data_IF_769750772292
#
_entry.id   IF_769750772292
#
_cell.length_a   1.000
_cell.length_b   1.000
_cell.length_c   1.000
_cell.angle_alpha   90.00
_cell.angle_beta   90.00
_cell.angle_gamma   90.00
#
_symmetry.space_group_name_H-M   'P 1'
#
loop_
_entity.id
_entity.type
_entity.pdbx_description
1 polymer ?
#
# COMPACT_ATOMS: atom_id res chain seq x y z
N UNK A 1 -4.99 17.15 -6.26
CA UNK A 1 -3.99 16.95 -7.00
C UNK A 1 -4.09 15.78 -6.55
N UNK A 2 -3.13 14.87 -7.57
CA UNK A 2 -2.72 14.78 -8.73
C UNK A 2 -4.13 15.57 -9.56
N UNK A 3 -3.86 17.41 -9.62
CA UNK A 3 -5.26 17.31 -9.94
C UNK A 3 -5.51 16.66 -10.87
N UNK A 4 -6.77 17.39 -11.68
CA UNK A 4 -6.97 17.57 -13.02
C UNK A 4 -6.20 18.61 -14.27
N UNK A 5 -5.59 19.43 -13.76
CA UNK A 5 -4.10 19.42 -14.38
C UNK A 5 -3.21 18.78 -14.43
N UNK A 6 -2.56 17.46 -13.64
CA UNK A 6 -1.57 16.80 -13.62
C UNK A 6 -2.02 15.58 -14.32
N UNK A 7 -3.17 15.21 -14.75
CA UNK A 7 -3.81 14.31 -15.61
C UNK A 7 -3.84 14.81 -16.58
N UNK A 8 -4.44 16.01 -17.04
CA UNK A 8 -4.30 16.20 -17.99
C UNK A 8 -3.16 16.50 -18.97
N UNK A 9 -1.99 16.00 -18.48
CA UNK A 9 -0.36 15.80 -19.39
C UNK A 9 -0.10 14.63 -19.64
N UNK A 10 -1.28 13.43 -19.22
CA UNK A 10 -1.45 12.34 -20.30
C UNK A 10 -2.70 11.83 -20.73
N UNK A 11 -2.26 10.78 -21.52
CA UNK A 11 -3.47 10.45 -22.55
C UNK A 11 -4.70 9.80 -21.02
N UNK A 12 -5.90 10.02 -21.27
CA UNK A 12 -6.96 10.24 -20.78
C UNK A 12 -7.68 8.14 -20.30
N UNK A 13 -7.56 7.46 -19.12
CA UNK A 13 -7.57 6.19 -19.07
C UNK A 13 -8.78 5.52 -19.48
N UNK A 14 -9.27 4.55 -20.55
CA UNK A 14 -10.03 4.00 -21.35
C UNK A 14 -11.47 3.65 -20.53
N UNK A 15 -12.57 4.04 -21.25
CA UNK A 15 -13.57 4.15 -20.65
C UNK A 15 -14.32 2.56 -20.92
N UNK A 16 -13.87 1.99 -22.04
CA UNK A 16 -13.84 0.80 -22.28
C UNK A 16 -13.76 -1.05 -21.52
N UNK A 17 -13.00 -0.54 -20.58
CA UNK A 17 -12.20 -1.48 -20.05
C UNK A 17 -12.41 -2.06 -18.54
N UNK A 18 -12.75 -2.78 -18.13
CA UNK A 18 -13.10 -3.62 -16.35
C UNK A 18 -12.07 -2.45 -15.80
N UNK A 19 -12.94 -2.06 -14.75
CA UNK A 19 -12.44 -1.26 -14.31
C UNK A 19 -12.89 -1.59 -12.31
N UNK A 20 -12.21 -2.12 -11.35
CA UNK A 20 -12.45 -2.61 -9.96
C UNK A 20 -13.43 -1.39 -9.70
N UNK A 21 -14.27 -1.54 -8.53
CA UNK A 21 -15.04 -0.52 -8.21
C UNK A 21 -14.73 -0.44 -6.76
N UNK A 22 -14.38 0.55 -6.45
CA UNK A 22 -13.41 1.05 -5.42
C UNK A 22 -14.55 1.68 -4.60
N UNK A 23 -14.32 1.61 -3.13
CA UNK A 23 -15.15 2.45 -2.62
C UNK A 23 -14.46 3.91 -2.41
N UNK A 24 -15.18 5.08 -2.91
CA UNK A 24 -14.38 6.29 -2.81
C UNK A 24 -14.74 6.94 -0.81
N UNK A 25 -13.79 7.15 -0.35
CA UNK A 25 -13.55 7.24 1.38
C UNK A 25 -13.31 8.71 0.65
N UNK A 26 -13.88 10.04 1.58
CA UNK A 26 -13.72 11.43 1.49
C UNK A 26 -12.77 11.89 3.03
N UNK A 27 -11.73 12.33 3.05
CA UNK A 27 -10.75 12.73 4.50
C UNK A 27 -11.58 13.79 5.00
N UNK A 28 -12.04 14.96 4.55
CA UNK A 28 -12.77 15.90 5.25
C UNK A 28 -13.93 15.39 5.94
N UNK A 29 -14.64 13.94 5.65
CA UNK A 29 -15.51 13.38 6.32
C UNK A 29 -14.82 12.89 7.43
N UNK A 30 -13.59 12.13 7.30
CA UNK A 30 -13.39 11.23 8.29
C UNK A 30 -12.75 12.24 9.64
N UNK A 31 -12.20 13.25 9.07
CA UNK A 31 -11.62 14.45 9.90
C UNK A 31 -13.02 14.81 10.42
N UNK A 32 -13.95 14.88 10.08
CA UNK A 32 -15.79 15.17 10.72
C UNK A 32 -16.00 14.17 11.57
N UNK A 33 -15.07 13.02 11.84
CA UNK A 33 -15.89 12.04 12.31
C UNK A 33 -17.54 11.51 11.92
N UNK A 34 -17.26 11.41 10.70
CA UNK A 34 -18.63 11.33 10.32
C UNK A 34 -18.92 10.02 10.08
N UNK A 35 -19.58 9.07 10.72
CA UNK A 35 -20.40 7.80 11.22
C UNK A 35 -20.50 6.99 9.60
N UNK A 36 -21.26 7.68 8.86
CA UNK A 36 -21.60 6.81 7.37
C UNK A 36 -20.07 6.73 6.81
N UNK A 37 -19.61 7.80 6.63
CA UNK A 37 -18.01 7.66 5.94
C UNK A 37 -17.06 6.49 6.86
N UNK A 38 -17.10 6.69 8.16
CA UNK A 38 -16.58 5.57 8.96
C UNK A 38 -17.00 4.14 8.89
N UNK A 39 -18.65 4.42 8.57
CA UNK A 39 -19.18 2.52 8.22
C UNK A 39 -18.20 2.35 6.74
N UNK A 40 -18.53 3.30 5.95
CA UNK A 40 -18.32 3.09 4.46
C UNK A 40 -16.70 2.68 4.44
N UNK A 41 -15.91 2.95 4.84
CA UNK A 41 -13.97 2.91 4.92
C UNK A 41 -14.15 1.63 5.81
N UNK A 42 -15.00 1.44 6.84
CA UNK A 42 -14.65 -0.57 7.09
C UNK A 42 -15.00 -1.22 6.25
N UNK A 43 -16.53 -1.21 5.75
CA UNK A 43 -16.57 -1.88 4.96
C UNK A 43 -15.69 -2.22 3.75
N UNK A 44 -15.07 -0.86 3.57
CA UNK A 44 -14.09 -1.12 2.33
C UNK A 44 -12.84 -1.93 2.59
N UNK A 45 -12.53 -1.91 3.84
CA UNK A 45 -11.35 -2.10 4.68
C UNK A 45 -11.43 -3.48 4.57
N UNK A 46 -13.02 -4.21 4.70
CA UNK A 46 -12.75 -5.73 4.78
C UNK A 46 -13.33 -6.26 3.41
N UNK A 47 -13.81 -5.60 2.43
CA UNK A 47 -14.51 -6.32 1.71
C UNK A 47 -13.27 -6.36 0.27
N UNK A 48 -12.19 -5.50 0.02
CA UNK A 48 -11.49 -5.65 -0.81
C UNK A 48 -9.93 -5.10 -0.30
N UNK A 49 -10.55 -4.48 0.99
CA UNK A 49 -8.90 -4.02 1.43
C UNK A 49 -8.31 -2.57 0.82
N UNK A 50 -9.09 -2.22 0.01
CA UNK A 50 -8.61 -1.20 -1.71
C UNK A 50 -9.91 -0.15 -1.10
N UNK A 51 -9.50 0.97 -1.27
CA UNK A 51 -10.28 2.25 -1.34
C UNK A 51 -9.32 3.34 -2.37
N UNK A 52 -10.40 4.27 -2.55
CA UNK A 52 -10.21 5.78 -2.90
C UNK A 52 -9.81 6.63 -2.10
N UNK A 53 -8.82 7.27 -1.24
CA UNK A 53 -8.81 8.40 -0.40
C UNK A 53 -9.37 9.73 -1.11
N UNK A 54 -10.13 10.26 -1.12
CA UNK A 54 -10.35 11.68 -1.87
C UNK A 54 -10.06 12.27 -0.84
N UNK A 55 -8.86 13.48 -1.41
CA UNK A 55 -8.15 14.91 -0.11
C UNK A 55 -8.99 15.94 -0.42
N UNK A 56 -10.26 16.02 -1.48
CA UNK A 56 -10.39 17.47 -1.68
C UNK A 56 -11.37 17.80 -0.71
N UNK A 57 -11.97 19.28 0.06
CA UNK A 57 -12.56 19.38 0.72
C UNK A 57 -12.98 19.68 2.07
N UNK A 58 -11.13 19.59 2.65
CA UNK A 58 -10.62 20.02 3.50
C UNK A 58 -8.76 20.72 3.41
N UNK A 59 -8.74 21.41 3.95
CA UNK A 59 -7.15 22.24 3.85
C UNK A 59 -5.94 21.28 4.33
N UNK A 60 -6.61 20.34 5.25
CA UNK A 60 -5.33 19.36 5.32
C UNK A 60 -4.95 17.79 4.17
N UNK A 61 -6.13 17.91 3.59
CA UNK A 61 -6.27 17.30 2.22
C UNK A 61 -5.65 17.95 1.22
N UNK A 62 -6.03 18.84 0.74
CA UNK A 62 -5.14 19.73 -0.32
C UNK A 62 -3.61 20.32 -0.17
N UNK A 63 -3.67 20.13 1.39
CA UNK A 63 -2.00 20.32 1.18
C UNK A 63 -1.15 19.51 1.15
N UNK A 64 -1.50 17.96 1.75
CA UNK A 64 -1.17 17.18 1.59
C UNK A 64 -1.20 16.58 -0.13
N UNK A 65 -2.21 17.21 -0.90
CA UNK A 65 -2.11 16.87 -2.33
C UNK A 65 -1.06 17.98 -3.02
N UNK A 66 -0.53 19.20 -2.81
CA UNK A 66 0.64 19.62 -3.24
C UNK A 66 1.76 18.84 -2.51
N UNK A 67 1.85 19.02 -1.46
CA UNK A 67 3.34 17.85 -1.60
C UNK A 67 3.79 16.77 -1.73
N UNK A 68 2.54 15.66 -2.70
CA UNK A 68 2.58 14.86 -3.00
C UNK A 68 2.92 15.06 -4.45
N UNK A 69 2.50 16.15 -5.08
CA UNK A 69 3.05 16.76 -6.52
C UNK A 69 4.74 17.19 -6.13
N UNK A 70 5.43 17.76 -5.55
CA UNK A 70 6.12 17.98 -5.02
C UNK A 70 7.37 16.98 -5.31
N UNK A 71 6.64 15.70 -4.54
CA UNK A 71 7.25 13.99 -4.64
C UNK A 71 6.85 13.33 -5.60
N UNK A 72 6.07 13.89 -6.68
CA UNK A 72 6.20 13.15 -8.24
C UNK A 72 6.90 13.71 -8.91
N UNK A 73 7.11 15.33 -9.17
CA UNK A 73 8.01 15.95 -9.62
C UNK A 73 9.69 15.30 -9.33
N UNK A 74 9.79 14.95 -7.77
CA UNK A 74 10.98 14.65 -7.45
C UNK A 74 10.88 13.01 -7.71
N UNK A 75 10.41 11.96 -7.86
CA UNK A 75 10.03 10.92 -8.66
C UNK A 75 10.97 10.97 -9.62
N UNK A 76 10.22 11.84 -10.30
CA UNK A 76 10.24 11.76 -11.85
C UNK A 76 11.92 11.89 -12.36
N UNK A 77 12.43 13.20 -11.74
CA UNK A 77 13.33 13.53 -11.59
C UNK A 77 14.90 12.48 -11.13
N UNK A 78 14.65 11.69 -9.92
CA UNK A 78 14.93 10.68 -9.33
C UNK A 78 15.41 9.81 -10.31
N UNK A 79 14.36 9.53 -10.65
CA UNK A 79 14.32 8.19 -11.95
C UNK A 79 14.99 8.37 -13.66
N UNK A 80 14.81 10.09 -13.66
CA UNK A 80 15.72 10.37 -15.14
C UNK A 80 17.81 10.52 -14.19
N UNK A 81 17.64 10.40 -13.16
CA UNK A 81 19.00 10.65 -12.87
C UNK A 81 19.86 9.01 -14.03
N UNK A 82 20.57 9.40 -13.92
CA UNK A 82 22.07 8.04 -14.44
C UNK A 82 21.82 7.35 -13.62
N UNK A 83 22.16 5.86 -14.59
CA UNK A 83 21.62 4.72 -13.57
C UNK A 83 22.90 4.40 -12.78
N UNK A 84 24.45 4.49 -13.09
CA UNK A 84 25.51 4.50 -13.03
C UNK A 84 25.68 4.98 -11.82
N UNK A 85 25.35 6.27 -11.50
CA UNK A 85 25.41 6.88 -10.19
C UNK A 85 24.06 6.50 -9.16
N UNK A 86 23.02 5.80 -9.50
CA UNK A 86 22.16 6.06 -8.78
C UNK A 86 22.64 4.10 -8.10
N UNK A 87 23.02 3.14 -8.71
CA UNK A 87 23.72 2.28 -8.09
C UNK A 87 24.68 2.09 -7.42
N UNK A 88 25.28 3.67 -7.15
CA UNK A 88 25.92 3.67 -5.77
C UNK A 88 25.10 3.65 -4.42
N UNK A 89 23.73 4.27 -4.72
CA UNK A 89 22.69 4.03 -3.52
C UNK A 89 21.90 2.63 -3.59
N UNK A 90 22.67 1.53 -4.31
CA UNK A 90 21.69 0.11 -4.43
C UNK A 90 20.78 -0.75 -3.27
N UNK A 91 19.52 -0.85 -3.90
CA UNK A 91 18.66 -1.50 -2.94
C UNK A 91 19.23 -3.13 -2.61
N UNK A 92 19.73 -3.48 -1.88
CA UNK A 92 20.46 -4.83 -1.28
C UNK A 92 19.71 -5.66 -0.04
N UNK A 93 18.35 -6.20 -0.28
CA UNK A 93 17.78 -7.24 0.49
C UNK A 93 18.45 -8.34 0.90
N UNK A 94 18.19 -8.57 2.05
CA UNK A 94 17.52 -8.47 3.22
C UNK A 94 18.02 -7.15 4.15
N UNK A 95 19.68 -7.04 3.51
CA UNK A 95 20.47 -5.72 4.43
C UNK A 95 19.46 -4.44 4.50
N UNK A 96 19.02 -4.13 3.27
CA UNK A 96 18.36 -2.66 3.52
C UNK A 96 17.39 -2.86 1.97
N UNK A 97 16.30 -2.52 2.41
CA UNK A 97 15.18 -2.21 2.26
C UNK A 97 15.02 -0.61 1.36
N UNK A 98 16.13 -0.12 1.39
CA UNK A 98 15.85 1.23 0.74
C UNK A 98 16.94 1.81 -0.19
N UNK A 99 16.90 2.97 -0.89
CA UNK A 99 17.67 3.04 -2.22
C UNK A 99 17.55 2.33 -3.70
N UNK A 100 18.16 2.26 -4.61
CA UNK A 100 17.94 2.44 -6.06
C UNK A 100 17.83 0.86 -6.12
N UNK A 101 16.97 0.51 -7.25
CA UNK A 101 16.54 -0.99 -7.68
C UNK A 101 16.31 -0.52 -9.16
N UNK A 102 17.21 -1.60 -9.65
CA UNK A 102 17.31 -1.41 -11.32
C UNK A 102 16.62 -2.02 -12.36
N UNK A 103 16.16 -1.55 -13.37
CA UNK A 103 15.18 -2.42 -14.15
C UNK A 103 15.59 -3.81 -14.51
N UNK A 104 14.90 -4.59 -14.17
CA UNK A 104 14.71 -6.64 -14.28
C UNK A 104 16.31 -7.08 -13.07
N UNK A 105 16.09 -6.47 -12.08
CA UNK A 105 16.80 -7.03 -11.01
C UNK A 105 15.95 -8.34 -10.10
N UNK A 106 14.69 -7.82 -10.27
CA UNK A 106 13.54 -8.95 -9.96
C UNK A 106 12.86 -9.98 -11.01
N UNK A 107 12.14 -10.69 -11.27
CA UNK A 107 11.36 -11.68 -11.97
C UNK A 107 10.15 -11.70 -11.58
N UNK A 108 9.27 -11.64 -12.81
CA UNK A 108 7.68 -12.06 -13.09
C UNK A 108 6.90 -13.08 -12.79
N UNK A 109 6.08 -13.75 -12.95
CA UNK A 109 5.14 -14.47 -12.84
C UNK A 109 6.46 -15.50 -14.03
N UNK A 110 6.55 -15.47 -15.33
CA UNK A 110 7.06 -16.02 -16.25
C UNK A 110 8.52 -16.13 -16.31
N UNK A 111 9.16 -15.64 -15.13
CA UNK A 111 10.90 -16.25 -15.07
C UNK A 111 11.40 -14.51 -15.77
N UNK A 112 10.65 -13.81 -16.37
CA UNK A 112 10.94 -12.56 -17.43
C UNK A 112 11.52 -11.78 -16.73
N UNK A 113 12.52 -10.89 -16.88
CA UNK A 113 12.56 -10.03 -15.79
C UNK A 113 12.19 -8.84 -16.21
N UNK A 114 11.72 -8.26 -14.40
CA UNK A 114 10.39 -7.18 -14.15
C UNK A 114 10.96 -5.79 -15.33
N UNK A 115 9.56 -4.72 -15.24
CA UNK A 115 9.31 -4.11 -16.14
C UNK A 115 9.70 -2.27 -15.28
N UNK A 116 10.20 -2.52 -13.91
CA UNK A 116 10.09 -1.08 -13.19
C UNK A 116 11.21 -0.89 -12.75
N UNK A 117 11.79 0.70 -12.54
CA UNK A 117 12.58 0.88 -11.15
C UNK A 117 12.42 1.70 -10.17
N UNK A 118 12.98 1.99 -8.96
CA UNK A 118 12.55 2.88 -7.88
C UNK A 118 13.83 2.75 -6.86
N UNK A 119 13.28 4.29 -6.76
CA UNK A 119 14.25 4.84 -5.34
C UNK A 119 12.89 4.87 -3.83
N UNK A 120 13.79 4.32 -2.72
CA UNK A 120 13.11 3.98 -1.35
C UNK A 120 14.01 4.64 -0.82
N UNK A 121 13.77 6.10 -0.10
CA UNK A 121 13.75 6.38 1.11
C UNK A 121 13.77 6.25 2.32
N UNK A 122 14.11 5.99 3.54
CA UNK A 122 13.79 5.82 4.84
C UNK A 122 12.71 7.16 5.47
N UNK A 123 11.59 6.88 6.35
CA UNK A 123 11.23 7.40 7.24
C UNK A 123 12.04 7.52 8.23
N UNK A 124 13.07 6.27 8.87
CA UNK A 124 13.88 6.56 9.84
C UNK A 124 15.09 7.62 9.58
N UNK A 125 15.33 7.45 8.96
CA UNK A 125 16.50 8.42 8.12
C UNK A 125 15.95 9.57 7.93
N UNK A 126 14.98 10.09 7.18
CA UNK A 126 14.52 11.35 6.69
C UNK A 126 14.04 12.00 8.18
N UNK A 127 13.70 11.08 9.46
CA UNK A 127 13.30 11.65 10.48
C UNK A 127 14.09 12.09 11.91
N UNK A 128 15.57 11.54 11.41
CA UNK A 128 16.89 11.87 11.90
C UNK A 128 16.12 10.68 13.26
N UNK A 129 16.18 9.47 13.24
CA UNK A 129 15.30 8.96 14.01
C UNK A 129 16.63 7.43 14.06
N UNK A 130 17.19 7.28 12.73
CA UNK A 130 18.68 6.13 12.43
C UNK A 130 19.57 7.26 12.41
N UNK A 131 20.97 6.35 12.10
CA UNK A 131 21.72 6.66 11.08
C UNK A 131 22.00 7.84 9.77
N UNK A 132 22.34 8.64 9.68
CA UNK A 132 21.75 8.64 8.06
C UNK A 132 22.27 8.19 7.34
N UNK A 133 21.59 7.59 5.97
CA UNK A 133 21.58 7.19 4.65
C UNK A 133 22.54 7.62 3.63
N UNK A 134 23.62 6.92 2.99
CA UNK A 134 23.70 7.66 2.09
C UNK A 134 23.00 7.88 0.58
N UNK A 135 22.94 8.81 0.59
CA UNK A 135 22.12 9.40 -0.92
C UNK A 135 22.72 10.04 -2.19
N UNK A 136 21.84 9.93 -2.91
CA UNK A 136 22.05 11.34 -3.72
C UNK A 136 21.99 12.68 -3.80
N UNK A 137 22.77 13.20 -4.30
CA UNK A 137 22.66 14.89 -4.23
C UNK A 137 21.01 15.06 -4.47
N UNK A 138 20.63 14.99 -5.20
CA UNK A 138 18.89 14.71 -5.41
C UNK A 138 18.03 14.84 -4.46
N UNK A 139 18.08 13.61 -3.90
CA UNK A 139 17.50 13.28 -2.67
C UNK A 139 17.91 14.14 -1.32
N UNK A 140 19.06 14.38 -1.14
CA UNK A 140 19.72 15.42 0.22
C UNK A 140 19.09 16.62 0.06
N UNK A 141 18.81 17.37 -1.39
CA UNK A 141 18.43 18.61 -1.77
C UNK A 141 17.34 18.88 -1.51
N UNK A 142 16.47 17.49 -1.71
CA UNK A 142 15.05 17.82 -1.33
C UNK A 142 14.50 17.15 0.17
N UNK A 143 15.75 16.85 1.27
CA UNK A 143 15.26 16.12 2.14
C UNK A 143 14.32 16.75 3.29
N UNK A 144 14.03 17.76 2.71
CA UNK A 144 12.87 18.94 3.79
C UNK A 144 11.78 18.28 3.16
N UNK A 145 11.39 18.40 2.46
CA UNK A 145 10.23 18.26 1.26
C UNK A 145 9.65 16.94 1.77
N UNK A 146 10.97 15.68 1.54
CA UNK A 146 10.21 14.49 1.84
C UNK A 146 10.00 14.22 3.36
N UNK A 147 10.96 14.85 4.02
CA UNK A 147 10.36 14.87 5.66
C UNK A 147 8.81 14.68 5.86
N UNK A 148 8.67 16.67 5.20
CA UNK A 148 7.42 16.87 5.12
C UNK A 148 5.97 15.44 4.75
N UNK A 149 6.61 15.74 3.63
CA UNK A 149 5.92 14.49 3.18
C UNK A 149 5.75 13.29 4.54
N UNK A 150 6.80 12.61 4.60
CA UNK A 150 6.70 11.54 6.08
C UNK A 150 5.59 11.57 7.07
N UNK A 151 5.62 13.37 7.61
CA UNK A 151 4.95 13.94 8.46
C UNK A 151 3.39 13.50 8.12
N UNK A 152 2.98 14.51 7.46
CA UNK A 152 1.70 14.77 6.66
C UNK A 152 1.30 13.09 6.64
N UNK A 153 1.70 12.60 5.46
CA UNK A 153 1.02 11.04 5.48
C UNK A 153 0.76 10.12 6.50
N UNK A 154 2.20 10.25 7.41
CA UNK A 154 1.77 9.76 8.63
C UNK A 154 0.55 10.22 9.63
N UNK A 155 0.36 11.25 9.37
CA UNK A 155 -1.00 11.68 10.17
C UNK A 155 -2.40 11.26 9.46
N UNK A 156 -2.21 11.13 8.33
CA UNK A 156 -3.08 10.86 7.71
C UNK A 156 -3.45 9.01 8.00
N UNK A 157 -2.13 8.71 7.73
CA UNK A 157 -2.29 7.26 8.45
C UNK A 157 -3.13 6.97 9.85
N UNK A 158 -2.28 7.54 10.83
CA UNK A 158 -3.06 7.92 12.47
C UNK A 158 -4.34 8.11 12.55
N UNK A 159 -5.21 9.29 11.77
CA UNK A 159 -6.67 8.88 11.52
C UNK A 159 -7.10 7.96 10.75
N UNK A 160 -6.74 7.29 10.11
CA UNK A 160 -7.01 5.75 9.22
C UNK A 160 -7.44 4.91 10.15
N UNK A 161 -6.27 4.70 10.91
CA UNK A 161 -5.70 4.17 12.11
C UNK A 161 -7.08 4.17 13.75
N UNK A 162 -7.21 5.69 13.75
CA UNK A 162 -8.27 5.92 14.90
C UNK A 162 -9.91 5.23 14.45
N UNK A 163 -10.17 5.25 13.41
CA UNK A 163 -11.38 5.13 12.79
C UNK A 163 -11.45 3.64 12.60
N UNK A 164 -10.25 2.67 12.35
CA UNK A 164 -10.44 1.12 12.38
C UNK A 164 -10.22 1.00 14.23
N UNK A 165 -9.48 1.64 14.85
CA UNK A 165 -9.58 0.97 16.36
C UNK A 165 -11.14 1.22 16.48
N UNK A 166 -11.97 2.38 16.41
CA UNK A 166 -13.07 2.94 16.50
C UNK A 166 -13.98 1.63 16.16
N UNK A 167 -13.82 1.30 15.00
CA UNK A 167 -14.97 -0.10 13.80
C UNK A 167 -14.58 -1.27 14.59
N UNK A 168 -13.51 -1.66 15.20
CA UNK A 168 -13.06 -3.13 15.68
C UNK A 168 -13.55 -2.87 17.24
N UNK A 169 -14.21 -1.80 17.99
CA UNK A 169 -13.93 -1.73 18.93
C UNK A 169 -13.08 -1.65 20.49
N UNK A 170 -11.23 -1.34 19.35
CA UNK A 170 -10.19 -1.48 20.26
C UNK A 170 -10.23 0.17 20.92
N UNK A 171 -9.02 0.09 22.00
CA UNK A 171 -8.65 0.92 22.64
C UNK A 171 -8.19 2.40 21.66
N UNK A 172 -8.64 3.53 21.64
CA UNK A 172 -8.50 4.43 20.91
C UNK A 172 -6.07 4.63 20.67
N UNK A 173 -5.60 4.36 19.53
CA UNK A 173 -4.43 4.47 19.30
C UNK A 173 -3.71 3.11 19.52
N UNK A 174 -4.46 2.11 19.30
CA UNK A 174 -4.23 0.68 19.72
C UNK A 174 -2.94 0.83 18.20
N UNK A 175 -3.69 0.33 16.93
CA UNK A 175 -2.70 0.60 16.00
C UNK A 175 -1.66 1.64 15.60
N UNK A 176 -2.37 2.71 16.05
CA UNK A 176 -1.28 3.69 16.01
C UNK A 176 0.01 3.32 16.62
N UNK A 177 0.09 2.76 18.03
CA UNK A 177 0.90 2.39 18.62
C UNK A 177 1.65 1.04 18.15
N UNK A 178 1.29 0.80 17.21
CA UNK A 178 2.22 -0.88 16.61
C UNK A 178 3.05 0.23 15.55
N UNK A 179 2.79 1.05 14.78
CA UNK A 179 3.98 2.11 13.84
C UNK A 179 3.84 3.66 13.76
N UNK A 180 4.73 3.92 15.44
CA UNK A 180 4.89 5.34 15.71
C UNK A 180 6.08 5.68 14.82
N UNK A 181 5.88 6.86 14.51
CA UNK A 181 7.31 7.80 13.42
C UNK A 181 8.51 7.73 14.83
N UNK A 182 8.24 8.04 16.00
CA UNK A 182 9.46 7.98 16.62
C UNK A 182 9.77 6.23 16.95
N UNK A 183 9.73 5.18 16.80
CA UNK A 183 10.36 4.30 16.79
C UNK A 183 10.89 2.98 15.62
N UNK A 184 12.16 2.57 15.29
CA UNK A 184 12.67 2.32 14.24
C UNK A 184 11.66 1.63 13.42
N UNK A 185 11.56 1.71 11.85
CA UNK A 185 10.79 0.55 11.53
C UNK A 185 10.94 0.57 9.73
N UNK A 186 10.49 -0.58 9.03
CA UNK A 186 10.67 -0.24 7.50
C UNK A 186 10.29 0.63 6.69
N UNK A 187 9.18 1.10 7.48
CA UNK A 187 8.29 2.43 6.50
C UNK A 187 9.08 3.37 5.50
N UNK A 188 8.53 3.39 4.81
CA UNK A 188 9.45 4.25 3.28
C UNK A 188 8.70 4.89 2.39
N UNK A 189 9.09 5.60 1.73
CA UNK A 189 8.81 6.47 0.06
C UNK A 189 9.49 5.82 -0.39
N UNK A 190 8.28 5.54 -1.65
CA UNK A 190 9.15 4.69 -2.96
C UNK A 190 8.36 5.48 -4.08
N UNK A 191 9.35 5.85 -4.61
CA UNK A 191 9.66 6.67 -6.20
C UNK A 191 9.67 5.63 -6.91
N UNK A 192 8.93 4.85 -7.98
CA UNK A 192 8.55 4.31 -8.88
C UNK A 192 8.49 4.51 -10.27
N UNK A 193 9.34 3.96 -11.23
CA UNK A 193 8.95 4.35 -12.42
C UNK A 193 8.79 3.02 -13.57
N UNK A 194 7.78 3.29 -14.54
CA UNK A 194 7.40 2.11 -15.49
C UNK A 194 7.23 2.60 -16.62
N UNK A 195 8.82 1.91 -17.23
CA UNK A 195 8.80 2.77 -19.01
C UNK A 195 7.52 1.92 -19.41
N UNK A 196 7.27 2.84 -20.54
CA UNK A 196 6.47 2.75 -21.76
C UNK A 196 5.98 1.05 -21.96
N UNK A 197 5.13 0.23 -22.45
CA UNK A 197 4.94 -1.03 -22.71
C UNK A 197 4.34 -0.75 -24.05
N UNK A 198 5.18 -0.91 -25.32
CA UNK A 198 4.17 -1.19 -26.75
C UNK A 198 3.65 -2.42 -26.86
N UNK A 199 2.47 -2.98 -27.52
CA UNK A 199 1.73 -3.56 -27.79
C UNK A 199 2.72 -5.12 -27.54
N UNK A 200 3.52 -4.87 -28.27
CA UNK A 200 4.34 -6.29 -29.19
C UNK A 200 5.10 -6.54 -27.46
N UNK A 201 5.16 -5.91 -26.55
CA UNK A 201 5.93 -6.65 -25.36
C UNK A 201 5.11 -5.71 -23.94
N UNK A 202 3.80 -6.09 -24.26
CA UNK A 202 2.76 -6.02 -22.96
C UNK A 202 2.88 -7.72 -21.87
N UNK A 203 3.53 -6.69 -20.88
CA UNK A 203 3.46 -8.26 -19.80
C UNK A 203 3.55 -7.39 -18.25
N UNK A 204 3.00 -8.22 -17.37
CA UNK A 204 3.51 -7.69 -15.34
C UNK A 204 4.49 -7.17 -15.83
N UNK A 205 4.91 -5.99 -15.12
CA UNK A 205 6.02 -5.14 -14.69
C UNK A 205 6.23 -5.25 -13.39
N UNK A 206 5.55 -5.78 -12.17
CA UNK A 206 5.85 -5.91 -11.10
C UNK A 206 4.55 -7.48 -10.69
N UNK A 207 5.35 -8.11 -10.76
CA UNK A 207 4.71 -9.63 -10.05
C UNK A 207 3.59 -9.76 -8.65
N UNK A 208 2.22 -10.54 -8.80
CA UNK A 208 1.15 -10.46 -8.30
C UNK A 208 1.84 -10.76 -6.89
N UNK A 209 1.32 -9.79 -5.96
CA UNK A 209 1.61 -9.67 -4.08
C UNK A 209 1.03 -9.28 -3.22
N UNK A 210 1.08 -9.67 -2.13
CA UNK A 210 0.35 -9.15 -0.98
C UNK A 210 1.49 -7.79 -0.15
N UNK A 211 0.81 -6.64 0.06
CA UNK A 211 1.97 -6.03 0.88
C UNK A 211 2.20 -6.20 2.18
N UNK A 212 3.78 -6.49 2.74
CA UNK A 212 4.01 -7.35 4.15
C UNK A 212 3.63 -5.74 5.22
N UNK A 213 3.16 -5.00 4.67
CA UNK A 213 3.22 -4.06 5.74
C UNK A 213 1.94 -3.40 6.42
N UNK A 214 1.49 -2.73 6.71
CA UNK A 214 0.24 -2.47 7.67
C UNK A 214 -0.64 -1.68 6.55
N UNK A 215 0.08 -0.62 6.06
CA UNK A 215 -0.96 0.34 4.57
C UNK A 215 -0.19 0.79 3.79
N UNK A 216 -0.71 1.11 2.96
CA UNK A 216 0.11 1.76 1.32
C UNK A 216 -0.88 2.66 1.09
N UNK A 217 -0.12 4.03 1.07
CA UNK A 217 -0.61 5.39 0.17
C UNK A 217 0.00 5.37 -1.17
N UNK A 218 -1.16 5.39 -2.16
CA UNK A 218 -0.57 4.96 -3.10
C UNK A 218 -1.18 6.46 -4.54
N UNK A 219 -0.16 7.04 -4.99
CA UNK A 219 -0.76 7.90 -5.78
C UNK A 219 0.05 7.45 -7.56
N UNK A 220 -0.91 7.57 -8.70
CA UNK A 220 -0.43 7.24 -10.07
C UNK A 220 -1.46 8.67 -10.38
N UNK A 221 -1.16 8.61 -12.22
CA UNK A 221 -1.49 8.89 -12.72
C UNK A 221 -2.33 8.11 -14.12
N UNK A 222 -1.64 7.34 -14.52
CA UNK A 222 -1.71 6.46 -15.42
C UNK A 222 -2.34 5.39 -14.94
N UNK A 223 -2.94 4.20 -15.31
CA UNK A 223 -3.07 2.71 -15.09
C UNK A 223 -2.41 1.96 -14.68
N UNK A 224 -2.49 0.42 -15.37
CA UNK A 224 -1.32 -0.17 -15.09
C UNK A 224 -1.47 -1.32 -13.38
N UNK A 225 -1.81 -0.63 -12.44
CA UNK A 225 -2.57 -1.23 -11.36
C UNK A 225 -3.39 -2.01 -11.33
N UNK A 226 -3.11 -3.06 -11.18
CA UNK A 226 -4.55 -4.47 -11.04
C UNK A 226 -4.64 -4.98 -9.59
N UNK A 227 -5.90 -5.43 -8.86
CA UNK A 227 -6.21 -6.39 -8.54
C UNK A 227 -6.83 -7.29 -8.24
N UNK A 228 -6.31 -8.24 -7.82
CA UNK A 228 -7.34 -10.04 -8.22
C UNK A 228 -8.65 -9.54 -7.48
N UNK A 229 -9.46 -10.10 -8.25
CA UNK A 229 -11.06 -10.02 -7.52
C UNK A 229 -11.01 -11.39 -6.41
N UNK A 230 -11.81 -10.87 -5.40
CA UNK A 230 -12.11 -12.16 -4.26
C UNK A 230 -12.61 -13.53 -4.97
N UNK A 231 -12.08 -14.58 -4.27
CA UNK A 231 -11.59 -16.08 -5.11
C UNK A 231 -11.81 -16.40 -6.28
N UNK A 232 -10.94 -14.98 -6.69
CA UNK A 232 -9.80 -15.60 -8.18
C UNK A 232 -8.78 -16.00 -8.11
N UNK A 233 -8.69 -17.29 -8.78
CA UNK A 233 -6.57 -17.54 -8.87
C UNK A 233 -5.95 -16.40 -9.45
N UNK A 234 -4.99 -16.20 -8.97
CA UNK A 234 -3.67 -15.02 -9.59
C UNK A 234 -2.99 -16.00 -10.30
N UNK A 235 -3.19 -17.03 -11.20
CA UNK A 235 -3.04 -17.60 -12.41
C UNK A 235 -3.62 -17.48 -13.62
N UNK A 236 -4.82 -17.21 -13.26
CA UNK A 236 -6.02 -16.89 -13.85
C UNK A 236 -6.37 -14.98 -14.18
N UNK A 237 -5.77 -14.90 -15.53
CA UNK A 237 -5.61 -13.42 -15.89
C UNK A 237 -7.04 -12.78 -16.06
N UNK A 238 -7.98 -13.21 -16.42
CA UNK A 238 -9.12 -12.93 -16.04
C UNK A 238 -9.61 -12.29 -14.84
N UNK A 239 -9.26 -12.95 -13.59
CA UNK A 239 -9.41 -12.58 -12.43
C UNK A 239 -8.85 -11.71 -11.70
N UNK A 240 -8.08 -10.37 -12.93
CA UNK A 240 -7.18 -9.36 -12.59
C UNK A 240 -8.20 -7.91 -13.13
N UNK A 241 -8.33 -7.00 -12.40
CA UNK A 241 -9.06 -5.90 -12.76
C UNK A 241 -8.29 -4.51 -12.82
N UNK A 242 -8.23 -3.84 -13.44
CA UNK A 242 -7.60 -2.37 -13.74
C UNK A 242 -8.28 -1.29 -12.34
N UNK A 243 -6.97 -0.83 -11.63
CA UNK A 243 -7.47 0.15 -10.81
C UNK A 243 -7.81 1.65 -12.09
N UNK A 244 -8.75 2.66 -11.79
CA UNK A 244 -8.43 3.70 -12.52
C UNK A 244 -7.91 4.91 -11.54
N UNK A 245 -6.95 5.37 -12.04
CA UNK A 245 -6.33 6.49 -10.96
C UNK A 245 -7.70 7.37 -11.12
N UNK A 246 -7.55 8.70 -9.98
CA UNK A 246 -8.71 9.47 -10.23
C UNK A 246 -7.85 10.79 -9.25
N UNK A 247 -7.99 11.82 -10.03
CA UNK A 247 -8.11 13.37 -9.78
C UNK A 247 -8.10 13.55 -8.35
N UNK A 248 -7.42 14.09 -7.55
CA UNK A 248 -7.83 14.62 -6.05
C UNK A 248 -7.62 13.13 -5.10
N UNK A 249 -7.26 11.74 -6.16
CA UNK A 249 -6.98 10.63 -4.86
C UNK A 249 -5.38 10.01 -4.57
N UNK A 250 -5.70 9.40 -3.55
CA UNK A 250 -4.59 8.33 -3.52
C UNK A 250 -5.50 6.98 -3.58
N UNK A 251 -4.86 5.87 -4.60
CA UNK A 251 -5.53 4.44 -3.99
C UNK A 251 -4.33 4.32 -2.30
N UNK A 252 -5.68 3.76 -1.15
CA UNK A 252 -5.31 3.05 -0.45
C UNK A 252 -5.15 1.61 -0.15
N UNK A 253 -4.54 1.04 0.38
CA UNK A 253 -4.70 -0.57 0.85
C UNK A 253 -4.14 -0.82 2.26
N UNK A 254 -4.59 -1.53 2.55
CA UNK A 254 -4.01 -2.44 3.61
C UNK A 254 -3.38 -3.51 3.14
N UNK A 255 -2.16 -3.85 4.35
CA UNK A 255 -1.38 -5.28 3.83
C UNK A 255 -1.53 -5.87 5.08
N UNK A 256 -0.65 -6.98 4.97
CA UNK A 256 -1.09 -8.06 5.97
C UNK A 256 -0.92 -7.87 7.48
N UNK A 257 -0.09 -6.85 7.86
CA UNK A 257 0.27 -6.80 9.20
C UNK A 257 -1.44 -6.42 9.69
N UNK A 258 -1.94 -5.77 9.26
CA UNK A 258 -3.54 -5.54 9.54
C UNK A 258 -4.72 -7.03 9.27
N UNK A 259 -4.24 -7.77 8.73
CA UNK A 259 -4.46 -9.04 9.09
C UNK A 259 -4.44 -9.88 10.02
N UNK A 260 -3.03 -9.54 10.12
CA UNK A 260 -2.37 -10.47 11.33
C UNK A 260 -3.38 -9.77 12.34
N UNK A 261 -3.31 -8.33 12.67
CA UNK A 261 -3.78 -7.87 14.40
C UNK A 261 -5.21 -7.93 14.36
N UNK A 262 -6.31 -7.78 12.98
CA UNK A 262 -7.74 -7.81 13.27
C UNK A 262 -7.70 -9.00 13.49
N UNK A 263 -7.39 -10.45 13.24
CA UNK A 263 -7.66 -11.87 13.65
C UNK A 263 -8.15 -11.65 11.98
N UNK A 264 -8.21 -11.32 10.96
CA UNK A 264 -8.57 -11.54 9.47
C UNK A 264 -9.84 -10.65 9.30
N UNK A 265 -10.36 -10.33 10.40
CA UNK A 265 -11.54 -9.26 9.74
C UNK A 265 -11.26 -8.32 8.49
N UNK A 266 -10.18 -7.19 8.80
CA UNK A 266 -9.79 -6.77 7.63
C UNK A 266 -8.80 -7.84 6.60
N UNK A 267 -8.77 -6.96 5.46
CA UNK A 267 -8.01 -7.92 4.14
C UNK A 267 -7.25 -7.19 3.36
N UNK A 268 -6.31 -8.12 3.20
CA UNK A 268 -4.52 -7.77 2.59
C UNK A 268 -5.22 -8.47 1.18
N UNK A 269 -5.59 -7.55 0.10
CA UNK A 269 -5.31 -7.79 -0.71
C UNK A 269 -4.29 -8.10 -2.30
N UNK A 270 -4.50 -9.11 -2.89
CA UNK A 270 -3.13 -9.48 -3.92
C UNK A 270 -3.46 -8.60 -5.25
N UNK A 271 -2.39 -7.67 -5.63
CA UNK A 271 -2.31 -6.66 -6.21
C UNK A 271 -1.03 -6.72 -7.45
N UNK A 272 -1.01 -6.72 -8.47
CA UNK A 272 0.33 -6.88 -9.63
C UNK A 272 0.15 -5.13 -10.29
N UNK A 273 1.04 -4.89 -10.90
CA UNK A 273 1.50 -4.05 -11.80
C UNK A 273 1.65 -4.33 -13.11
N UNK A 274 0.99 -4.19 -14.53
CA UNK A 274 0.99 -4.36 -15.29
C UNK A 274 1.02 -3.20 -16.44
N UNK A 275 1.38 -3.52 -17.28
CA UNK A 275 0.80 -2.31 -19.10
C UNK A 275 -0.03 -1.37 -18.23
N UNK A 276 -0.06 -0.12 -18.63
CA UNK A 276 -1.24 0.53 -18.53
C UNK A 276 -1.95 0.48 -19.81
N UNK A 277 -2.91 0.51 -19.41
CA UNK A 277 -4.56 0.63 -20.68
C UNK A 277 -4.84 1.85 -21.90
N UNK A 278 -4.85 1.23 -23.03
CA UNK A 278 -5.12 2.07 -23.96
C UNK A 278 -3.36 2.78 -24.58
N UNK A 279 -4.05 4.12 -24.65
CA UNK A 279 -2.75 5.11 -25.01
C UNK A 279 -1.78 5.73 -24.22
N UNK A 280 -2.13 5.17 -22.64
CA UNK A 280 -1.36 5.27 -21.45
C UNK A 280 -0.17 4.35 -21.69
N UNK A 281 0.00 3.19 -22.42
CA UNK A 281 0.72 2.68 -22.15
C UNK A 281 1.81 2.43 -23.42
N UNK A 282 1.85 4.00 -23.72
CA UNK A 282 2.76 4.47 -24.58
C UNK A 282 3.57 5.42 -24.06
N UNK A 283 3.21 6.13 -22.47
CA UNK A 283 3.71 7.04 -21.88
C UNK A 283 4.52 5.96 -20.23
N UNK A 284 5.39 6.88 -19.76
CA UNK A 284 6.26 6.40 -18.58
C UNK A 284 5.06 6.35 -17.77
N UNK A 285 4.84 5.07 -16.79
CA UNK A 285 3.96 5.31 -15.79
C UNK A 285 4.71 5.55 -14.57
N UNK A 286 4.63 6.53 -13.89
CA UNK A 286 5.28 6.77 -12.38
C UNK A 286 4.05 6.80 -11.40
N UNK A 287 5.12 6.46 -9.97
CA UNK A 287 4.23 6.09 -8.89
C UNK A 287 4.57 6.43 -7.84
N UNK A 288 3.94 7.16 -6.66
CA UNK A 288 4.76 7.30 -5.33
C UNK A 288 3.95 6.14 -4.60
N UNK A 289 4.69 5.46 -3.33
CA UNK A 289 3.91 4.85 -2.60
C UNK A 289 4.69 4.84 -1.15
N UNK A 290 3.70 5.34 -0.60
CA UNK A 290 4.28 5.38 1.31
C UNK A 290 3.63 3.93 2.02
N UNK A 291 4.86 3.09 2.11
CA UNK A 291 4.50 1.65 2.31
C UNK A 291 5.37 1.83 4.01
N UNK A 292 3.87 2.09 4.70
CA UNK A 292 3.92 1.42 6.15
C UNK A 292 4.02 0.35 6.75
N UNK A 293 5.09 0.25 7.51
CA UNK A 293 5.17 -0.88 8.31
C UNK A 293 5.26 -0.62 9.69
N UNK A 294 4.81 -1.68 10.50
CA UNK A 294 5.00 -1.59 12.27
C UNK A 294 6.34 -1.45 12.60
N UNK A 295 6.58 -1.02 13.69
CA UNK A 295 7.85 -0.84 14.10
C UNK A 295 8.30 -2.35 14.77
N UNK A 296 9.98 -2.57 14.66
CA UNK A 296 10.15 -3.42 14.46
C UNK A 296 10.05 -4.80 15.58
N UNK A 297 9.84 -3.56 16.75
CA UNK A 297 9.23 -4.93 18.09
C UNK A 297 8.25 -4.64 18.37
N UNK A 298 7.37 -4.81 17.59
CA UNK A 298 5.89 -3.95 17.72
C UNK A 298 5.34 -5.79 17.49
N UNK A 299 4.42 -5.96 18.24
CA UNK A 299 4.12 -7.54 18.22
C UNK A 299 2.88 -8.14 17.07
N UNK A 300 3.66 -8.98 16.68
CA UNK A 300 2.27 -9.11 15.50
C UNK A 300 1.60 -10.32 16.16
N UNK A 301 0.94 -10.39 17.34
CA UNK A 301 0.07 -11.13 17.78
C UNK A 301 -1.49 -10.40 17.71
N UNK A 302 -2.32 -11.27 17.68
CA UNK A 302 -3.66 -10.90 17.11
C UNK A 302 -4.14 -9.51 18.44
N UNK A 303 -4.26 -8.71 18.12
CA UNK A 303 -5.11 -7.65 18.96
C UNK A 303 -6.14 -8.28 19.81
N UNK A 304 -7.00 -9.02 20.04
CA UNK A 304 -7.87 -9.35 20.34
C UNK A 304 -8.23 -9.10 22.19
N UNK A 305 -9.36 -9.19 22.75
CA UNK A 305 -9.91 -9.00 23.75
C UNK A 305 -10.37 -7.57 24.49
N UNK A 306 -10.25 -7.30 25.45
CA UNK A 306 -11.06 -5.95 26.37
C UNK A 306 -12.62 -5.62 25.63
N UNK A 307 -13.19 -6.50 24.92
CA UNK A 307 -14.82 -6.15 24.23
C UNK A 307 -14.31 -6.04 22.50
N UNK A 308 -13.23 -6.33 21.89
CA UNK A 308 -13.33 -6.04 20.72
C UNK A 308 -13.65 -6.76 19.90
N UNK A 309 -14.00 -6.74 19.01
CA UNK A 309 -14.78 -7.70 17.59
C UNK A 309 -13.96 -8.11 16.98
N UNK A 310 -13.02 -8.05 17.95
CA UNK A 310 -11.47 -9.55 16.95
C UNK A 310 -11.40 -10.33 18.07
N UNK A 311 -11.94 -11.94 17.27
CA UNK A 311 -11.49 -13.52 18.33
C UNK A 311 -10.44 -13.46 18.81
N UNK A 312 -10.60 -13.75 19.82
CA UNK A 312 -9.36 -14.55 20.51
C UNK A 312 -8.88 -15.72 19.78
N UNK A 313 -7.31 -15.66 19.56
CA UNK A 313 -6.86 -16.86 18.80
C UNK A 313 -6.68 -18.08 19.97
N UNK A 314 -7.54 -19.19 19.14
CA UNK A 314 -7.25 -20.63 19.67
C UNK A 314 -5.44 -20.82 19.44
N UNK A 315 -5.57 -21.78 20.66
CA UNK A 315 -3.82 -22.18 21.00
C UNK A 315 -3.08 -23.01 19.66
N UNK A 316 -2.08 -22.47 19.63
CA UNK A 316 -0.84 -22.20 18.61
C UNK A 316 -1.25 -21.49 17.67
N UNK A 317 -2.48 -20.72 17.21
CA UNK A 317 -2.72 -19.92 16.28
C UNK A 317 -1.72 -18.35 16.13
N UNK A 318 -1.44 -18.31 17.31
CA UNK A 318 -1.10 -16.62 17.75
C UNK A 318 0.24 -16.47 17.17
N UNK A 319 0.68 -15.38 16.67
CA UNK A 319 1.84 -14.99 16.15
C UNK A 319 2.90 -14.65 17.17
N UNK A 320 3.42 -15.19 18.09
CA UNK A 320 4.38 -14.75 18.53
C UNK A 320 5.62 -14.05 18.40
N UNK A 321 5.94 -13.77 17.33
CA UNK A 321 6.81 -12.83 16.67
C UNK A 321 6.85 -11.51 16.85
N UNK A 322 7.97 -10.98 16.79
CA UNK A 322 7.65 -9.67 16.73
C UNK A 322 7.50 -8.97 14.87
N UNK A 323 7.71 -7.63 14.46
CA UNK A 323 7.45 -7.28 13.38
C UNK A 323 8.59 -7.43 12.50
N UNK A 324 10.18 -7.05 13.33
CA UNK A 324 11.50 -7.41 12.49
C UNK A 324 11.67 -9.03 12.04
N UNK A 325 11.19 -9.77 13.14
CA UNK A 325 10.99 -11.09 12.75
C UNK A 325 10.19 -11.95 11.84
N UNK A 326 8.93 -11.22 12.04
CA UNK A 326 7.83 -11.91 11.07
C UNK A 326 8.17 -11.37 9.22
N UNK A 327 8.50 -10.31 9.59
CA UNK A 327 8.83 -9.50 8.07
C UNK A 327 9.78 -10.41 7.50
N UNK A 328 10.96 -10.79 7.85
CA UNK A 328 11.82 -11.63 7.34
C UNK A 328 11.19 -13.09 7.03
N UNK A 329 10.24 -13.76 8.19
CA UNK A 329 9.55 -15.14 7.79
C UNK A 329 9.09 -14.77 6.68
N UNK A 330 8.09 -14.00 6.49
CA UNK A 330 7.21 -13.68 5.59
C UNK A 330 8.05 -13.39 4.14
N UNK A 331 9.22 -12.98 3.94
CA UNK A 331 10.29 -12.27 2.93
C UNK A 331 10.64 -13.49 2.68
N UNK A 332 11.09 -14.72 3.13
CA UNK A 332 11.56 -15.64 3.21
C UNK A 332 10.92 -16.80 2.69
N UNK A 333 9.80 -16.77 3.29
CA UNK A 333 8.54 -17.89 2.63
C UNK A 333 8.19 -17.51 1.24
N UNK A 334 8.29 -16.09 1.10
CA UNK A 334 7.81 -16.04 -0.40
C UNK A 334 8.48 -16.00 -1.15
N UNK A 335 10.26 -16.33 -0.97
CA UNK A 335 10.90 -16.06 -1.95
C UNK A 335 11.68 -17.75 -2.13
N UNK A 336 10.89 -18.57 -1.00
CA UNK A 336 11.61 -20.32 -1.14
C UNK A 336 9.66 -20.89 -1.54
N UNK A 337 9.25 -20.01 -1.85
CA UNK A 337 7.62 -20.63 -2.33
C UNK A 337 6.95 -21.33 -1.55
N UNK A 338 7.19 -21.50 -0.10
CA UNK A 338 6.99 -21.92 1.54
C UNK A 338 5.29 -21.06 0.93
N UNK A 339 5.32 -19.90 1.45
CA UNK A 339 4.32 -19.01 1.42
C UNK A 339 3.61 -18.59 -0.03
N UNK A 340 2.85 -18.89 -0.19
CA UNK A 340 1.92 -18.10 -1.79
C UNK A 340 1.45 -16.90 -1.81
N UNK A 341 1.41 -16.10 -2.17
CA UNK A 341 1.02 -14.81 -2.42
C UNK A 341 0.05 -15.17 -2.11
N UNK A 342 -0.84 -14.65 -1.64
CA UNK A 342 -2.90 -14.75 -1.87
C UNK A 342 -3.53 -13.52 -1.06
N UNK A 343 -4.72 -13.61 -1.58
CA UNK A 343 -5.67 -12.64 -0.43
C UNK A 343 -5.42 -12.81 0.57
N UNK A 344 -5.65 -12.36 1.64
CA UNK A 344 -6.15 -12.95 2.89
C UNK A 344 -7.15 -11.67 3.54
N UNK A 345 -7.68 -12.41 4.18
CA UNK A 345 -8.93 -11.69 5.39
C UNK A 345 -10.23 -11.60 4.56
N UNK A 346 -10.74 -10.64 5.49
CA UNK A 346 -12.23 -10.14 5.03
C UNK A 346 -13.28 -11.28 5.94
N UNK A 347 -12.95 -11.81 6.83
CA UNK A 347 -13.13 -12.58 7.56
C UNK A 347 -14.95 -12.50 8.06
N UNK A 348 -15.80 -13.00 8.52
CA UNK A 348 -17.37 -12.21 9.33
C UNK A 348 -16.74 -12.40 10.72
N UNK A 349 -17.02 -11.58 11.16
CA UNK A 349 -16.86 -11.04 12.73
C UNK A 349 -18.38 -11.63 13.66
N UNK A 350 -18.54 -11.55 14.29
CA UNK A 350 -19.60 -11.27 15.87
C UNK A 350 -19.79 -9.98 16.07
N UNK A 351 -21.03 -9.18 14.77
CA UNK A 351 -21.70 -8.31 16.02
C UNK A 351 -22.41 -8.38 16.55
N UNK A 352 -22.70 -7.81 17.73
CA UNK A 352 -23.27 -7.68 18.86
C UNK A 352 -25.10 -8.09 18.45
N UNK A 353 -25.62 -8.69 18.10
CA UNK A 353 -27.16 -9.50 18.04
C UNK A 353 -27.16 -10.51 16.97
N UNK A 354 -25.83 -11.02 15.95
CA UNK A 354 -26.36 -11.89 15.13
C UNK A 354 -26.39 -13.00 15.59
N UNK A 355 -27.32 -14.00 15.79
CA UNK A 355 -27.46 -15.44 15.69
C UNK A 355 -27.02 -16.14 14.00
N UNK A 356 -25.89 -16.67 14.34
CA UNK A 356 -25.51 -17.34 12.99
C UNK A 356 -26.26 -18.71 12.80
N UNK A 357 -26.38 -17.90 11.77
CA UNK A 357 -27.52 -18.65 10.56
C UNK A 357 -26.51 -20.59 10.62
N UNK A 358 -27.38 -21.41 11.42
CA UNK A 358 -26.64 -22.75 11.50
C UNK A 358 -26.84 -23.52 9.97
N UNK A 359 -26.28 -23.08 8.95
CA UNK A 359 -26.37 -23.88 7.57
C UNK A 359 -27.05 -25.75 8.28
N UNK A 360 -28.25 -25.35 7.92
CA UNK A 360 -28.89 -26.82 8.07
C UNK A 360 -27.99 -27.97 6.55
N UNK A 361 -27.22 -28.58 6.87
CA UNK A 361 -26.55 -29.42 5.40
C UNK A 361 -28.24 -29.68 4.85
N UNK A 362 -27.89 -29.90 3.60
CA UNK A 362 -28.91 -30.64 2.83
C UNK A 362 -28.03 -31.66 1.96
N UNK A 363 -28.27 -33.24 2.30
CA UNK A 363 -28.09 -34.23 1.71
C UNK A 363 -28.32 -34.15 0.35
#
# INVERSE_FOLDING_TARGET
MPTKAYFDKYPPFPDDIPVAQLTRIHLSKLLANEKTESDAFFSASRKLGFFLLDFEGSEEGEAFLKNAEIMFDINKEVNETDVDEMMKYAYRPPHSLFGYKALGDLKVEDGRPDRFTFYTTSQDDMTDLSKPLSHPPLIESHRAEIKAYFKQAHSIISLVCSHLDFQLHLPPGTFASMQPMTSPSGTGLRMLRYPPQPEGDRRTSLLGHTDIGSLTILFNITGGLQILLPNKDPKDDAGWVYVKPEPGCAIVNLGDAMVEWSGGILRSNMHRVTFAPGEQGKVPRYSLAYLVRPFGDASMKRLAGGGSLIPEAEEGEDNEMNARDWEVYKAIGVRSGRVNASSRGGLPFKSEGEKVGVGVGAN
#
